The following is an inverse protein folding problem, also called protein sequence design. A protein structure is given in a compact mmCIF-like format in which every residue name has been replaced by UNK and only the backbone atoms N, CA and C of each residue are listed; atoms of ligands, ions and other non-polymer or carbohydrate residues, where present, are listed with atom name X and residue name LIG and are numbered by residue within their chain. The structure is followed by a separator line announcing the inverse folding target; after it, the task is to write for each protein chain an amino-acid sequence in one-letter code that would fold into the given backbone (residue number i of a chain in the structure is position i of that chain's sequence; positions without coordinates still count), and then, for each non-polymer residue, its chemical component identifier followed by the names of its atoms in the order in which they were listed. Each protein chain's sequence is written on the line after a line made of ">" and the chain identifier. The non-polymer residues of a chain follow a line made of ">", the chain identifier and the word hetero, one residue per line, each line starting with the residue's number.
data_IF_221036135503
#
_entry.id   IF_221036135503
#
_cell.length_a   1.000
_cell.length_b   1.000
_cell.length_c   1.000
_cell.angle_alpha   90.00
_cell.angle_beta   90.00
_cell.angle_gamma   90.00
#
_symmetry.space_group_name_H-M   'P 1'
#
loop_
_entity.id
_entity.type
_entity.pdbx_description
1 polymer ?
#
# COMPACT_ATOMS: atom_id res chain seq x y z
N UNK A 1 -30.82 0.70 -15.09
CA UNK A 1 -29.53 0.45 -14.93
C UNK A 1 -29.30 -0.95 -14.83
N UNK A 2 -29.28 -2.24 -15.82
CA UNK A 2 -29.66 -3.30 -15.52
C UNK A 2 -27.70 -4.31 -16.03
N UNK A 3 -27.17 -3.30 -16.76
CA UNK A 3 -25.98 -3.81 -17.77
C UNK A 3 -24.70 -3.96 -16.81
N UNK A 4 -24.60 -3.19 -15.34
CA UNK A 4 -23.53 -3.64 -14.37
C UNK A 4 -24.11 -4.23 -13.68
N UNK A 5 -25.08 -5.55 -13.58
CA UNK A 5 -25.11 -6.61 -12.59
C UNK A 5 -24.79 -7.73 -13.42
N UNK A 6 -24.09 -7.58 -14.67
CA UNK A 6 -23.62 -8.80 -15.54
C UNK A 6 -22.16 -8.87 -15.17
N UNK A 7 -21.45 -8.30 -14.80
CA UNK A 7 -19.86 -7.81 -15.10
C UNK A 7 -19.08 -8.61 -14.28
N UNK A 8 -19.18 -9.27 -13.03
CA UNK A 8 -18.56 -10.48 -12.40
C UNK A 8 -18.06 -11.31 -13.81
N UNK A 9 -16.59 -11.82 -13.77
CA UNK A 9 -15.95 -12.50 -14.09
C UNK A 9 -15.58 -12.31 -15.70
N UNK A 10 -16.09 -11.16 -16.23
CA UNK A 10 -15.12 -10.80 -17.10
C UNK A 10 -13.65 -10.98 -17.42
N UNK A 11 -12.65 -11.06 -16.28
CA UNK A 11 -11.59 -10.96 -16.53
C UNK A 11 -10.84 -12.33 -17.32
N UNK A 12 -12.03 -13.68 -17.05
CA UNK A 12 -11.29 -14.67 -17.56
C UNK A 12 -11.42 -14.60 -19.56
N UNK A 13 -12.35 -14.00 -19.98
CA UNK A 13 -12.90 -14.15 -21.34
C UNK A 13 -12.11 -12.71 -22.17
N UNK A 14 -10.82 -11.66 -21.25
CA UNK A 14 -9.73 -11.11 -21.58
C UNK A 14 -8.85 -11.92 -22.68
N UNK A 15 -8.13 -11.26 -23.45
CA UNK A 15 -7.51 -11.43 -24.66
C UNK A 15 -6.00 -11.51 -23.86
N UNK A 16 -5.15 -12.68 -24.01
CA UNK A 16 -3.74 -12.89 -23.15
C UNK A 16 -3.02 -11.66 -23.37
N UNK A 17 -3.10 -10.84 -24.08
CA UNK A 17 -2.32 -9.41 -24.23
C UNK A 17 -2.98 -8.85 -23.15
N UNK A 18 -4.11 -8.22 -22.84
CA UNK A 18 -4.75 -7.64 -21.72
C UNK A 18 -4.26 -8.77 -20.35
N UNK A 19 -4.45 -9.55 -20.17
CA UNK A 19 -3.65 -10.45 -18.87
C UNK A 19 -2.54 -10.37 -18.94
N UNK A 20 -1.67 -10.75 -19.53
CA UNK A 20 -0.16 -9.81 -19.52
C UNK A 20 -0.01 -8.38 -19.04
N UNK A 21 -0.74 -7.75 -19.52
CA UNK A 21 -0.66 -6.22 -19.13
C UNK A 21 -0.59 -6.17 -17.69
N UNK A 22 -2.40 -6.45 -17.17
CA UNK A 22 -2.54 -6.27 -16.08
C UNK A 22 -2.16 -7.52 -14.68
N UNK A 23 -1.53 -8.22 -15.21
CA UNK A 23 -0.52 -9.04 -14.41
C UNK A 23 0.70 -8.46 -14.01
N UNK A 24 1.36 -7.89 -15.05
CA UNK A 24 2.63 -7.38 -14.90
C UNK A 24 1.89 -5.67 -13.90
N UNK A 25 0.96 -5.33 -14.47
CA UNK A 25 0.62 -4.30 -13.37
C UNK A 25 0.20 -4.42 -12.12
N UNK A 26 -0.10 -5.58 -11.57
CA UNK A 26 -0.21 -6.41 -10.44
C UNK A 26 0.54 -6.63 -9.62
N UNK A 27 2.11 -7.63 -10.82
CA UNK A 27 3.26 -7.65 -9.90
C UNK A 27 3.99 -6.39 -9.18
N UNK A 28 3.82 -5.64 -10.59
CA UNK A 28 4.65 -4.31 -10.27
C UNK A 28 3.73 -3.39 -8.97
N UNK A 29 2.90 -3.01 -9.16
CA UNK A 29 2.08 -2.93 -7.82
C UNK A 29 2.24 -3.46 -6.42
N UNK A 30 1.97 -4.57 -6.18
CA UNK A 30 2.95 -5.38 -5.41
C UNK A 30 4.24 -4.46 -4.79
N UNK A 31 4.92 -4.91 -5.69
CA UNK A 31 6.57 -4.49 -5.72
C UNK A 31 6.78 -3.58 -4.86
N UNK A 32 6.34 -2.00 -5.75
CA UNK A 32 5.85 -1.18 -5.28
C UNK A 32 5.56 -0.67 -3.86
N UNK A 33 4.68 -1.50 -3.31
CA UNK A 33 4.34 -1.68 -2.15
C UNK A 33 5.08 -2.26 -0.54
N UNK A 34 5.48 -3.00 -1.14
CA UNK A 34 6.38 -3.27 -0.21
C UNK A 34 8.14 -2.84 -0.26
N UNK A 35 8.83 -2.07 -1.43
CA UNK A 35 9.27 -1.21 -1.75
C UNK A 35 8.93 0.15 -0.61
N UNK A 36 7.83 0.59 -0.83
CA UNK A 36 7.27 1.76 -0.34
C UNK A 36 7.16 1.56 1.58
N UNK A 37 6.91 0.31 2.21
CA UNK A 37 7.43 -0.43 3.51
C UNK A 37 8.56 -0.08 3.55
N UNK A 38 9.54 -0.98 3.14
CA UNK A 38 11.08 -1.00 3.40
C UNK A 38 11.69 0.54 3.42
N UNK A 39 11.07 1.25 2.67
CA UNK A 39 11.80 2.59 2.53
C UNK A 39 10.84 3.42 3.50
N UNK A 40 9.65 2.98 4.02
CA UNK A 40 9.19 3.73 5.34
C UNK A 40 10.25 3.71 6.71
N UNK A 41 10.46 1.68 6.77
CA UNK A 41 11.49 1.54 7.53
C UNK A 41 13.11 2.27 7.77
N UNK A 42 13.42 2.30 6.47
CA UNK A 42 14.32 2.98 7.04
C UNK A 42 14.72 3.89 7.19
N UNK A 43 13.63 5.28 6.57
CA UNK A 43 12.93 6.73 6.57
C UNK A 43 12.90 6.91 8.43
N UNK A 44 12.00 6.29 9.31
CA UNK A 44 11.93 6.28 10.27
C UNK A 44 12.94 6.43 11.38
N UNK A 45 13.94 5.04 10.64
CA UNK A 45 14.90 4.70 12.11
C UNK A 45 14.20 4.26 13.02
N UNK A 46 15.45 4.24 14.30
CA UNK A 46 14.81 4.27 15.66
C UNK A 46 14.26 4.88 16.42
N UNK A 47 14.25 6.22 15.80
CA UNK A 47 13.49 7.20 16.35
C UNK A 47 11.68 7.07 16.62
N UNK A 48 11.48 6.50 15.77
CA UNK A 48 9.96 5.97 15.29
C UNK A 48 8.96 6.91 14.79
N UNK A 49 7.59 6.50 14.62
CA UNK A 49 6.87 7.77 13.38
C UNK A 49 6.45 8.50 14.21
N UNK A 50 7.02 8.88 15.72
CA UNK A 50 6.57 10.11 16.71
C UNK A 50 7.60 11.25 16.33
N UNK A 51 8.52 10.81 15.96
CA UNK A 51 9.80 11.71 16.28
C UNK A 51 9.92 12.27 14.45
N UNK A 52 9.56 11.00 13.74
CA UNK A 52 10.13 11.48 12.30
C UNK A 52 8.63 12.58 11.58
N UNK A 53 7.67 12.07 12.21
CA UNK A 53 6.19 13.19 11.34
C UNK A 53 5.69 14.30 12.86
N UNK A 54 6.73 14.06 14.08
CA UNK A 54 6.14 15.88 15.01
C UNK A 54 6.58 16.87 14.55
N UNK A 55 7.83 17.01 14.03
CA UNK A 55 8.16 18.01 13.26
C UNK A 55 8.58 19.27 14.27
N UNK A 56 8.80 18.53 15.65
CA UNK A 56 9.11 19.60 16.66
C UNK A 56 10.75 19.03 16.97
N UNK A 57 12.00 19.81 17.05
CA UNK A 57 13.13 19.36 17.13
C UNK A 57 13.12 18.26 18.54
N UNK A 58 13.30 17.26 18.06
CA UNK A 58 13.61 16.03 19.12
C UNK A 58 14.75 16.17 19.62
N UNK A 59 14.86 16.56 21.07
CA UNK A 59 15.93 16.66 21.85
C UNK A 59 16.58 15.60 21.74
N UNK A 60 17.23 15.00 20.98
CA UNK A 60 17.90 13.01 21.11
C UNK A 60 18.26 12.98 22.29
N UNK A 61 18.03 11.28 22.18
CA UNK A 61 17.98 10.83 23.17
C UNK A 61 19.12 10.41 23.60
N UNK A 62 19.97 10.57 24.70
CA UNK A 62 21.29 9.98 24.85
C UNK A 62 21.54 8.74 23.80
N UNK A 63 22.40 8.06 23.45
CA UNK A 63 23.04 7.07 22.63
C UNK A 63 23.21 6.25 23.40
N UNK A 64 23.52 4.87 23.45
CA UNK A 64 24.10 4.09 24.43
C UNK A 64 25.73 3.89 24.15
N UNK A 65 26.73 4.32 25.31
CA UNK A 65 27.91 4.04 25.44
C UNK A 65 28.62 3.32 24.28
N UNK A 66 29.14 3.75 23.26
CA UNK A 66 30.27 2.91 22.74
C UNK A 66 31.23 2.39 23.57
N UNK A 67 31.99 1.45 23.55
CA UNK A 67 33.13 0.53 23.99
C UNK A 67 34.10 1.74 23.72
N UNK A 68 35.28 2.13 24.27
CA UNK A 68 35.99 3.10 24.75
C UNK A 68 37.42 1.93 23.53
N UNK A 69 37.58 3.07 22.22
CA UNK A 69 38.80 2.36 21.81
C UNK A 69 40.02 2.57 22.41
N UNK A 70 40.51 1.61 21.75
CA UNK A 70 42.24 0.66 22.42
C UNK A 70 43.19 1.50 21.58
N UNK A 71 43.34 2.83 21.66
CA UNK A 71 43.99 3.66 20.37
C UNK A 71 45.02 4.62 21.41
N UNK A 72 46.40 4.52 21.37
CA UNK A 72 47.03 5.38 22.09
C UNK A 72 47.40 6.71 21.19
N UNK A 73 46.82 7.78 20.88
CA UNK A 73 46.22 9.00 20.04
C UNK A 73 46.09 9.88 21.13
N UNK A 74 46.55 11.13 20.75
CA UNK A 74 46.23 11.84 21.40
C UNK A 74 44.56 12.57 21.75
N UNK A 75 44.44 12.38 22.99
CA UNK A 75 43.33 12.66 23.50
C UNK A 75 42.68 14.03 23.30
N UNK A 76 41.85 13.80 22.34
CA UNK A 76 40.84 15.28 22.13
C UNK A 76 39.99 15.42 23.51
N UNK A 77 40.35 16.31 24.18
CA UNK A 77 38.85 16.90 25.71
C UNK A 77 37.58 17.89 24.90
N UNK A 78 36.94 16.55 24.58
CA UNK A 78 35.59 17.11 24.42
C UNK A 78 34.87 17.32 25.52
N UNK A 79 34.38 18.40 26.09
CA UNK A 79 33.10 18.07 26.93
C UNK A 79 32.41 17.40 27.10
N UNK A 80 32.08 17.08 28.17
CA UNK A 80 31.54 15.68 28.52
C UNK A 80 30.28 15.41 27.93
N UNK A 81 29.87 16.44 27.31
CA UNK A 81 28.37 17.02 26.60
C UNK A 81 28.38 16.44 25.04
N UNK A 82 29.65 16.30 25.00
CA UNK A 82 30.00 16.30 23.40
C UNK A 82 30.87 14.85 23.20
N UNK A 83 31.21 13.92 24.15
CA UNK A 83 31.13 12.59 24.11
C UNK A 83 30.08 11.82 23.75
N UNK A 84 28.71 12.07 24.39
CA UNK A 84 27.57 11.22 24.48
C UNK A 84 27.09 11.16 23.22
N UNK A 85 27.47 10.09 22.60
CA UNK A 85 26.73 9.95 21.03
C UNK A 85 25.60 10.39 20.83
N UNK A 86 24.58 10.95 20.02
CA UNK A 86 23.45 11.59 19.72
C UNK A 86 22.82 10.93 18.55
N UNK A 87 21.93 9.98 18.82
CA UNK A 87 21.03 9.95 17.86
C UNK A 87 20.55 10.97 17.04
N UNK A 88 21.38 11.22 15.86
CA UNK A 88 19.87 12.11 15.17
C UNK A 88 19.35 11.81 14.32
N UNK A 89 17.50 11.80 14.78
CA UNK A 89 16.83 10.97 13.73
C UNK A 89 16.48 12.53 12.48
N UNK A 90 16.47 12.49 11.76
CA UNK A 90 16.16 13.72 10.35
C UNK A 90 14.42 13.43 10.44
N UNK A 91 14.10 14.61 10.91
CA UNK A 91 12.38 15.17 11.05
C UNK A 91 12.37 15.17 9.64
N UNK A 92 10.67 14.92 8.77
CA UNK A 92 10.45 14.99 7.67
C UNK A 92 9.87 17.07 7.68
N UNK A 93 10.44 17.53 7.06
CA UNK A 93 10.55 19.12 6.75
C UNK A 93 8.60 19.32 6.42
N UNK A 94 8.08 20.50 6.72
CA UNK A 94 7.12 20.90 5.97
C UNK A 94 6.75 20.47 4.79
N UNK A 95 7.82 21.71 4.17
CA UNK A 95 8.17 21.43 2.62
C UNK A 95 8.04 19.75 2.22
N UNK A 96 8.72 19.36 2.51
CA UNK A 96 8.68 17.83 2.28
C UNK A 96 7.63 17.04 2.31
N UNK A 97 7.49 17.40 3.22
CA UNK A 97 5.54 16.40 3.98
C UNK A 97 4.81 16.77 2.56
N UNK A 98 4.99 17.87 2.32
CA UNK A 98 3.66 18.49 1.24
C UNK A 98 4.15 18.22 -0.07
N UNK A 99 5.26 17.97 -0.58
CA UNK A 99 5.64 17.44 -1.91
C UNK A 99 4.96 16.01 -1.58
N UNK A 100 5.73 15.14 -0.74
CA UNK A 100 4.72 14.29 -0.41
C UNK A 100 4.07 13.76 -1.09
N UNK A 101 3.02 14.50 0.04
CA UNK A 101 1.61 14.44 0.02
C UNK A 101 0.69 15.37 -1.13
N UNK A 102 1.26 15.65 -1.89
CA UNK A 102 0.44 16.35 -3.48
C UNK A 102 1.31 14.82 -4.40
N UNK A 103 2.58 14.22 -4.18
CA UNK A 103 2.63 13.50 -4.98
C UNK A 103 1.85 12.40 -5.13
N UNK A 104 1.09 11.69 -3.68
CA UNK A 104 0.32 10.89 -3.18
C UNK A 104 -1.23 10.91 -3.50
N UNK A 105 -1.71 12.21 -2.96
CA UNK A 105 -3.33 12.16 -3.67
C UNK A 105 -3.28 12.38 -4.89
N UNK A 106 -2.37 12.87 -6.09
CA UNK A 106 -2.46 13.01 -7.54
C UNK A 106 -2.55 11.19 -7.80
N UNK A 107 -1.34 10.67 -7.40
CA UNK A 107 -0.82 8.99 -7.64
C UNK A 107 -1.76 8.14 -6.79
N UNK A 108 -1.97 7.93 -6.19
CA UNK A 108 -2.40 6.63 -5.50
C UNK A 108 -4.02 6.78 -5.50
N UNK A 109 -5.12 7.54 -6.04
CA UNK A 109 -6.24 7.52 -6.24
C UNK A 109 -6.15 7.01 -7.60
N UNK A 110 -5.35 7.55 -8.61
CA UNK A 110 -5.37 6.68 -9.48
C UNK A 110 -5.09 5.15 -9.57
N UNK A 111 -3.84 4.87 -8.64
CA UNK A 111 -3.62 3.34 -9.03
C UNK A 111 -5.13 2.65 -7.88
N UNK A 112 -5.52 3.03 -6.86
CA UNK A 112 -6.84 2.41 -6.42
C UNK A 112 -7.77 2.65 -7.13
N UNK A 113 -8.26 3.65 -8.31
CA UNK A 113 -9.08 3.27 -9.01
C UNK A 113 -8.97 1.90 -10.28
N UNK A 114 -7.56 1.80 -10.92
CA UNK A 114 -6.96 0.90 -11.73
C UNK A 114 -7.62 -0.46 -10.95
N UNK A 115 -7.03 -0.78 -9.92
CA UNK A 115 -6.95 -1.85 -8.96
C UNK A 115 -8.76 -2.63 -8.40
N UNK A 116 -9.34 -1.25 -7.87
CA UNK A 116 -10.83 -1.16 -8.14
C UNK A 116 -11.56 -1.66 -9.59
N UNK A 117 -11.13 -1.49 -10.53
CA UNK A 117 -11.77 -1.50 -11.67
C UNK A 117 -11.27 -2.99 -12.06
N UNK A 118 -10.40 -3.59 -11.71
CA UNK A 118 -9.47 -5.24 -12.17
C UNK A 118 -10.54 -6.16 -10.95
N UNK A 119 -10.85 -5.22 -9.71
CA UNK A 119 -11.51 -5.94 -8.36
C UNK A 119 -12.92 -6.27 -8.76
N UNK A 120 -13.96 -4.75 -9.35
CA UNK A 120 -15.06 -5.31 -10.51
C UNK A 120 -15.36 -6.47 -11.02
N UNK A 121 -14.37 -6.32 -12.05
CA UNK A 121 -14.61 -7.00 -12.67
C UNK A 121 -14.20 -9.05 -12.73
N UNK A 122 -13.54 -8.81 -11.21
CA UNK A 122 -13.43 -10.49 -10.85
C UNK A 122 -14.32 -11.14 -10.37
N UNK A 123 -14.42 -12.62 -10.68
CA UNK A 123 -15.81 -13.66 -10.29
C UNK A 123 -16.28 -13.93 -9.05
N UNK A 124 -16.91 -12.57 -8.05
CA UNK A 124 -17.16 -12.61 -6.79
C UNK A 124 -18.44 -12.12 -6.63
N UNK A 125 -18.86 -12.38 -5.54
CA UNK A 125 -21.03 -11.68 -4.70
C UNK A 125 -20.27 -9.76 -4.85
N UNK A 126 -21.03 -9.26 -5.19
CA UNK A 126 -21.67 -7.87 -5.14
C UNK A 126 -20.99 -6.91 -3.62
N UNK A 127 -21.29 -7.71 -2.75
CA UNK A 127 -20.85 -7.44 -1.47
C UNK A 127 -19.37 -7.50 -1.48
N UNK A 128 -18.95 -8.45 -1.90
CA UNK A 128 -16.70 -7.93 -1.87
C UNK A 128 -16.46 -7.07 -2.55
N UNK A 129 -17.24 -6.91 -3.59
CA UNK A 129 -16.77 -5.86 -4.61
C UNK A 129 -16.83 -4.83 -3.58
N UNK A 130 -18.11 -3.89 -3.22
CA UNK A 130 -18.14 -2.66 -2.63
C UNK A 130 -17.09 -2.80 -1.38
N UNK A 131 -17.16 -4.25 -0.62
CA UNK A 131 -16.72 -4.44 0.38
C UNK A 131 -14.52 -3.83 0.40
N UNK A 132 -14.04 -4.60 -1.32
CA UNK A 132 -13.02 -4.38 -1.39
C UNK A 132 -12.55 -2.85 -1.92
N UNK A 133 -13.85 -1.94 -2.54
CA UNK A 133 -13.51 -0.98 -2.97
C UNK A 133 -13.52 0.53 -1.82
N UNK A 134 -14.45 0.03 -0.98
CA UNK A 134 -15.07 0.83 0.27
C UNK A 134 -13.32 0.47 1.08
N UNK A 135 -12.74 -0.33 1.22
CA UNK A 135 -11.29 -0.94 2.37
C UNK A 135 -10.16 -0.01 1.67
N UNK A 136 -10.01 -0.81 0.46
CA UNK A 136 -9.04 0.23 -0.66
C UNK A 136 -9.03 2.44 -0.14
N UNK A 137 -9.99 2.46 -0.33
CA UNK A 137 -10.61 4.14 -0.51
C UNK A 137 -10.21 4.43 0.94
N UNK A 138 -10.85 3.63 1.98
CA UNK A 138 -10.10 4.16 3.34
C UNK A 138 -9.21 4.05 3.91
N UNK A 139 -8.23 2.61 3.82
CA UNK A 139 -6.79 2.87 4.32
C UNK A 139 -5.71 3.58 3.45
N UNK A 140 -6.00 3.68 2.14
CA UNK A 140 -5.15 4.72 1.67
C UNK A 140 -5.00 5.96 1.91
N UNK A 141 -7.01 6.65 1.97
CA UNK A 141 -7.12 7.66 2.85
C UNK A 141 -6.64 7.95 3.58
N UNK A 142 -6.67 7.10 4.93
CA UNK A 142 -6.40 7.35 6.16
C UNK A 142 -4.68 6.98 6.16
N UNK A 143 -4.21 6.60 5.60
CA UNK A 143 -2.83 6.37 5.32
C UNK A 143 -1.80 7.63 4.84
N UNK A 144 -2.96 8.87 3.51
CA UNK A 144 -2.12 9.46 3.70
C UNK A 144 -2.30 10.70 4.22
N UNK A 145 -3.31 10.89 5.14
CA UNK A 145 -3.69 11.67 6.49
C UNK A 145 -2.94 11.41 7.25
N UNK A 146 -2.34 10.32 7.87
CA UNK A 146 -2.10 9.87 8.83
C UNK A 146 -0.41 10.57 9.06
N UNK A 147 0.12 11.72 8.41
CA UNK A 147 1.44 12.05 8.36
C UNK A 147 0.90 13.58 9.15
N UNK A 148 -0.34 14.18 8.70
CA UNK A 148 -0.88 14.95 9.17
C UNK A 148 -1.42 15.22 10.35
N UNK A 149 -1.80 14.06 10.45
CA UNK A 149 -2.93 13.65 12.17
C UNK A 149 -1.61 13.70 12.94
N UNK A 150 -0.59 12.94 12.94
CA UNK A 150 0.17 12.68 13.80
C UNK A 150 1.21 13.74 14.11
N UNK A 151 1.59 14.93 12.80
CA UNK A 151 2.06 16.67 12.87
C UNK A 151 1.04 17.14 14.06
N UNK A 152 -0.49 17.14 14.05
CA UNK A 152 -0.95 17.84 15.02
C UNK A 152 -1.10 17.05 16.19
N UNK A 153 -1.27 15.71 16.59
CA UNK A 153 -1.34 14.95 17.82
C UNK A 153 -0.22 14.07 17.63
N UNK A 154 0.81 13.48 17.99
CA UNK A 154 2.10 12.68 18.26
C UNK A 154 1.56 11.38 18.52
N UNK A 155 0.70 11.64 19.42
CA UNK A 155 0.30 10.12 20.54
C UNK A 155 -0.65 9.77 19.71
N UNK A 156 -0.80 9.49 18.71
CA UNK A 156 -1.30 8.57 16.99
C UNK A 156 -0.71 8.30 16.47
N UNK A 157 0.85 8.43 16.57
CA UNK A 157 1.89 7.90 15.79
C UNK A 157 1.77 6.53 15.02
N UNK A 158 1.38 5.03 16.33
CA UNK A 158 0.72 4.43 15.65
C UNK A 158 0.19 4.42 14.28
N UNK A 159 -0.65 5.42 14.04
CA UNK A 159 -2.08 5.34 13.18
C UNK A 159 -0.82 4.91 11.56
N UNK A 160 -0.11 5.47 11.25
CA UNK A 160 1.27 5.60 10.28
C UNK A 160 1.43 3.57 9.89
N UNK A 161 1.81 3.28 11.18
CA UNK A 161 2.09 1.63 10.80
C UNK A 161 0.87 1.14 10.40
N UNK A 162 -0.04 1.30 11.44
CA UNK A 162 -1.52 1.02 11.29
C UNK A 162 -2.36 0.90 9.76
N UNK A 163 -1.82 2.26 9.52
CA UNK A 163 -2.65 2.15 8.06
C UNK A 163 -1.81 1.87 7.31
N UNK A 164 -0.70 1.82 7.32
CA UNK A 164 0.22 1.20 6.26
C UNK A 164 0.15 -0.29 6.01
N UNK A 165 0.05 -0.75 7.15
CA UNK A 165 -0.21 -2.32 6.87
C UNK A 165 -1.48 -2.71 6.33
N UNK A 166 -2.68 -2.32 6.78
CA UNK A 166 -3.94 -2.47 6.54
C UNK A 166 -3.52 -2.00 4.64
N UNK A 167 -3.61 -1.23 4.46
CA UNK A 167 -3.14 -0.41 3.39
C UNK A 167 -2.24 -1.90 2.06
N UNK A 168 -1.63 -2.07 2.78
CA UNK A 168 -0.51 -2.74 2.34
C UNK A 168 -1.38 -4.43 1.67
N UNK A 169 -2.51 -4.48 3.11
CA UNK A 169 -2.65 -6.33 3.46
C UNK A 169 -3.83 -5.79 2.06
N UNK A 170 -4.69 -4.38 1.94
CA UNK A 170 -5.91 -4.75 1.09
C UNK A 170 -5.89 -4.41 -0.14
N UNK A 171 -4.32 -3.22 -0.35
CA UNK A 171 -4.11 -3.09 -2.04
C UNK A 171 -4.04 -4.81 -2.22
N UNK A 172 -2.77 -5.38 -1.66
CA UNK A 172 -2.26 -6.42 -1.89
C UNK A 172 -3.48 -7.85 -2.84
N UNK A 173 -4.08 -7.81 -1.69
CA UNK A 173 -6.02 -8.43 -2.01
C UNK A 173 -6.58 -8.41 -3.42
N UNK A 174 -6.77 -7.05 -3.11
CA UNK A 174 -6.99 -6.35 -4.75
C UNK A 174 -6.30 -6.44 -5.91
N UNK A 175 -5.16 -6.56 -5.86
CA UNK A 175 -4.15 -6.83 -6.96
C UNK A 175 -4.04 -8.19 -6.89
N UNK A 176 -3.84 -9.39 -6.32
CA UNK A 176 -3.57 -10.60 -6.49
C UNK A 176 -5.28 -11.40 -6.86
N UNK A 177 -5.45 -11.22 -5.96
CA UNK A 177 -6.90 -11.82 -6.53
C UNK A 177 -7.64 -11.87 -7.66
N UNK A 178 -8.08 -10.70 -8.13
CA UNK A 178 -8.05 -9.89 -9.85
C UNK A 178 -7.20 -10.95 -10.64
N UNK A 179 -5.98 -10.81 -10.63
CA UNK A 179 -4.65 -11.78 -11.29
C UNK A 179 -4.38 -13.10 -11.16
N UNK A 180 -5.61 -13.78 -9.89
CA UNK A 180 -5.60 -14.89 -9.60
C UNK A 180 -6.79 -15.75 -11.22
N UNK A 181 -8.03 -14.24 -10.61
CA UNK A 181 -9.31 -14.68 -11.47
C UNK A 181 -8.87 -15.04 -13.03
N UNK A 182 -8.48 -13.78 -13.54
CA UNK A 182 -7.77 -13.88 -14.92
C UNK A 182 -7.44 -15.02 -15.60
N UNK A 183 -6.85 -16.04 -15.11
CA UNK A 183 -6.12 -16.78 -15.27
C UNK A 183 -6.90 -18.76 -15.09
N UNK A 184 -8.03 -18.09 -14.19
CA UNK A 184 -8.71 -19.45 -13.98
C UNK A 184 -9.65 -19.47 -15.16
N UNK A 185 -9.67 -20.79 -15.37
CA UNK A 185 -10.71 -21.80 -16.37
C UNK A 185 -12.04 -21.21 -16.58
N UNK A 186 -12.11 -21.01 -17.77
CA UNK A 186 -13.92 -20.45 -18.02
C UNK A 186 -15.10 -21.20 -17.52
N UNK A 187 -15.93 -21.01 -17.45
CA UNK A 187 -17.20 -21.80 -16.63
C UNK A 187 -17.27 -22.63 -17.88
N UNK A 188 -17.63 -23.89 -18.24
CA UNK A 188 -18.35 -24.51 -18.98
C UNK A 188 -19.58 -23.65 -19.38
N UNK A 189 -20.23 -23.56 -20.15
CA UNK A 189 -21.27 -22.93 -20.49
C UNK A 189 -22.22 -24.60 -20.37
N UNK A 190 -23.09 -24.37 -19.69
CA UNK A 190 -23.89 -25.83 -19.84
C UNK A 190 -24.60 -26.79 -20.98
N UNK A 191 -24.16 -27.21 -21.11
CA UNK A 191 -24.11 -27.93 -22.53
C UNK A 191 -25.94 -28.28 -22.86
N UNK A 192 -26.77 -27.55 -22.74
CA UNK A 192 -28.25 -27.73 -22.33
C UNK A 192 -29.61 -26.78 -23.13
N UNK A 193 -28.61 -26.82 -24.18
CA UNK A 193 -30.31 -26.09 -24.95
C UNK A 193 -29.95 -26.72 -26.50
N UNK A 194 -28.87 -27.79 -27.13
CA UNK A 194 -29.11 -28.32 -27.92
C UNK A 194 -29.46 -29.94 -28.34
N UNK A 195 -30.70 -30.25 -27.08
CA UNK A 195 -30.91 -31.02 -26.40
C UNK A 195 -32.30 -31.53 -27.45
N UNK A 196 -33.22 -30.47 -27.58
CA UNK A 196 -34.65 -30.50 -28.28
C UNK A 196 -35.42 -29.22 -28.96
N UNK A 197 -34.98 -30.02 -30.31
CA UNK A 197 -35.97 -29.91 -31.54
C UNK A 197 -35.65 -30.57 -32.54
N UNK A 198 -36.19 -31.72 -32.43
CA UNK A 198 -36.49 -32.24 -33.79
C UNK A 198 -38.24 -32.52 -33.72
N UNK A 199 -38.45 -31.76 -33.93
CA UNK A 199 -39.78 -31.88 -34.93
C UNK A 199 -40.43 -31.92 -36.17
N UNK A 200 -40.70 -33.18 -36.84
CA UNK A 200 -40.69 -33.32 -38.21
C UNK A 200 -41.82 -32.63 -38.41
N UNK A 201 -42.25 -31.68 -39.58
CA UNK A 201 -43.59 -31.24 -40.05
C UNK A 201 -44.02 -32.44 -41.10
N UNK A 202 -45.51 -32.27 -40.93
CA UNK A 202 -46.16 -32.92 -41.24
C UNK A 202 -46.44 -32.34 -42.62
#
# INVERSE_FOLDING_TARGET
>A
MRDFAASAGRLRVLSFGAKLLYTAFAISAIIGLLISWRLYGAAVGEGGDKVYYSGAPAMAAPATPAPAPDGDGPALELPEEATAPRVMTEQISDRKLLEVTHFHVFSVPVYVLILAHLWLLARMPSWLHTAGIAASVMTSGLHMAAPWIIRGRPGLSALMPISGIAMLVVMGIISIVPAIDMWLPRPARRAADDGGRDTPDT
#
